data_IF_151949133730
#
_entry.id   IF_151949133730
#
_cell.length_a   1.000
_cell.length_b   1.000
_cell.length_c   1.000
_cell.angle_alpha   90.00
_cell.angle_beta   90.00
_cell.angle_gamma   90.00
#
_symmetry.space_group_name_H-M   'P 1'
#
loop_
_entity.id
_entity.type
_entity.pdbx_description
1 polymer ?
#
# COMPACT_ATOMS: atom_id res chain seq x y z
N UNK A 1 -21.48 30.50 -27.61
CA UNK A 1 -19.69 30.41 -27.25
C UNK A 1 -19.37 30.42 -26.20
N UNK A 2 -19.39 30.85 -24.92
CA UNK A 2 -19.40 30.66 -24.05
C UNK A 2 -19.65 29.54 -23.41
N UNK A 3 -20.80 29.55 -23.47
CA UNK A 3 -21.97 28.19 -22.55
C UNK A 3 -21.33 27.24 -23.37
N UNK A 4 -20.92 26.44 -24.62
CA UNK A 4 -19.82 25.48 -24.63
C UNK A 4 -18.94 24.98 -24.32
N UNK A 5 -17.70 26.43 -23.91
CA UNK A 5 -17.21 25.75 -23.33
C UNK A 5 -16.71 25.40 -21.79
N UNK A 6 -18.27 26.02 -20.52
CA UNK A 6 -18.47 25.08 -19.53
C UNK A 6 -19.02 23.68 -20.23
N UNK A 7 -19.82 23.71 -21.10
CA UNK A 7 -19.67 21.78 -20.74
C UNK A 7 -19.31 21.29 -20.79
N UNK A 8 -17.73 21.77 -21.92
CA UNK A 8 -16.71 21.09 -21.99
C UNK A 8 -15.90 21.09 -20.85
N UNK A 9 -15.64 22.46 -20.05
CA UNK A 9 -14.79 22.63 -18.65
C UNK A 9 -15.15 21.19 -17.37
N UNK A 10 -16.44 21.57 -17.41
CA UNK A 10 -17.25 21.24 -16.25
C UNK A 10 -16.81 19.19 -16.04
N UNK A 11 -17.36 18.42 -17.41
CA UNK A 11 -16.63 17.15 -17.40
C UNK A 11 -14.96 17.12 -17.35
N UNK A 12 -14.20 17.71 -18.01
CA UNK A 12 -12.83 17.65 -17.90
C UNK A 12 -12.78 17.92 -16.72
N UNK A 13 -12.86 19.07 -15.58
CA UNK A 13 -12.14 19.12 -14.53
C UNK A 13 -12.63 18.08 -13.49
N UNK A 14 -13.98 17.78 -13.66
CA UNK A 14 -14.32 16.46 -12.88
C UNK A 14 -13.46 15.25 -13.11
N UNK A 15 -13.50 14.75 -14.29
CA UNK A 15 -12.40 13.93 -14.72
C UNK A 15 -10.91 13.80 -13.86
N UNK A 16 -10.29 15.25 -13.97
CA UNK A 16 -8.91 15.70 -13.92
C UNK A 16 -9.40 15.46 -12.34
N UNK A 17 -10.22 15.80 -11.74
CA UNK A 17 -10.30 15.82 -9.98
C UNK A 17 -10.59 14.65 -9.36
N UNK A 18 -11.11 13.73 -10.27
CA UNK A 18 -11.26 12.36 -9.95
C UNK A 18 -10.08 11.59 -10.17
N UNK A 19 -9.23 12.01 -11.12
CA UNK A 19 -8.07 11.18 -11.58
C UNK A 19 -6.56 11.90 -10.52
N UNK A 20 -6.76 13.24 -10.34
CA UNK A 20 -6.05 13.25 -9.19
C UNK A 20 -6.25 13.06 -7.54
N UNK A 21 -7.85 12.51 -7.15
CA UNK A 21 -7.84 12.17 -5.95
C UNK A 21 -7.21 10.21 -6.16
N UNK A 22 -7.80 9.67 -7.20
CA UNK A 22 -6.75 8.43 -7.47
C UNK A 22 -5.93 8.73 -7.38
N UNK A 23 -5.28 9.36 -7.58
CA UNK A 23 -3.47 9.55 -7.33
C UNK A 23 -3.38 10.17 -6.26
N UNK A 24 -3.94 10.54 -5.38
CA UNK A 24 -3.92 11.10 -4.33
C UNK A 24 -4.34 10.15 -3.22
N UNK A 25 -4.74 8.93 -3.53
CA UNK A 25 -5.48 7.95 -3.09
C UNK A 25 -4.43 6.98 -1.95
N UNK A 26 -3.71 7.17 -1.76
CA UNK A 26 -2.16 6.11 -0.87
C UNK A 26 -1.40 7.10 -0.51
N UNK A 27 -2.13 8.60 0.00
CA UNK A 27 -0.83 8.97 0.55
C UNK A 27 -0.37 8.38 2.15
N UNK A 28 0.49 7.92 2.12
CA UNK A 28 0.82 7.05 3.34
C UNK A 28 1.01 5.32 2.99
N UNK A 29 0.94 5.27 2.28
CA UNK A 29 1.04 3.59 2.86
C UNK A 29 1.71 2.83 3.74
N UNK A 30 3.29 4.02 4.25
CA UNK A 30 4.01 3.86 5.38
C UNK A 30 3.27 3.81 6.70
N UNK A 31 2.06 4.27 6.74
CA UNK A 31 1.15 4.49 8.14
C UNK A 31 0.27 3.45 7.98
N UNK A 32 0.16 2.63 7.03
CA UNK A 32 -0.64 0.90 6.92
C UNK A 32 0.03 0.45 6.89
N UNK A 33 -0.47 -0.60 8.72
CA UNK A 33 -0.27 -1.99 9.23
C UNK A 33 -0.56 -2.71 8.46
N UNK A 34 0.14 -3.72 7.67
CA UNK A 34 -0.48 -4.93 6.85
C UNK A 34 -0.26 -6.53 7.84
N UNK A 35 -1.06 -7.13 8.43
CA UNK A 35 -0.75 -8.63 9.24
C UNK A 35 -1.31 -9.86 8.12
N UNK A 36 -0.17 -10.43 8.26
CA UNK A 36 -0.20 -11.61 7.18
C UNK A 36 0.15 -12.76 7.94
N UNK A 37 -1.10 -13.70 8.48
CA UNK A 37 -0.82 -15.21 9.06
C UNK A 37 -0.84 -16.16 7.88
N UNK A 38 -0.34 -17.38 8.39
CA UNK A 38 0.63 -18.48 7.70
C UNK A 38 1.70 -18.02 6.38
N UNK A 39 2.53 -17.07 6.79
CA UNK A 39 3.99 -16.63 5.96
C UNK A 39 4.86 -17.28 6.01
N UNK A 40 4.75 -18.79 6.13
CA UNK A 40 5.84 -19.57 6.37
C UNK A 40 6.25 -20.02 4.64
N UNK A 41 5.74 -19.63 4.01
CA UNK A 41 5.94 -20.88 2.73
C UNK A 41 4.70 -19.89 1.31
N UNK A 42 5.04 -20.52 0.47
CA UNK A 42 4.27 -20.38 -0.73
C UNK A 42 3.46 -18.53 -0.81
N UNK A 43 2.01 -18.75 -0.99
CA UNK A 43 1.50 -17.28 -1.36
C UNK A 43 2.10 -16.40 -0.34
N UNK A 44 2.03 -16.91 1.17
CA UNK A 44 1.61 -15.62 2.07
C UNK A 44 3.25 -15.27 2.28
N UNK A 45 4.53 -16.17 2.01
CA UNK A 45 5.83 -15.30 1.80
C UNK A 45 6.11 -14.48 0.36
N UNK A 46 5.55 -14.38 -0.51
CA UNK A 46 5.67 -13.94 -1.56
C UNK A 46 4.90 -12.47 -1.16
N UNK A 47 3.92 -12.55 -0.76
CA UNK A 47 2.69 -11.50 -0.03
C UNK A 47 3.75 -10.75 0.32
N UNK A 48 4.09 -11.15 1.61
CA UNK A 48 5.25 -10.49 2.88
C UNK A 48 5.89 -9.57 1.82
N UNK A 49 6.99 -10.58 0.97
CA UNK A 49 8.05 -9.59 0.26
C UNK A 49 7.54 -8.54 -0.62
N UNK A 50 6.56 -8.59 -0.91
CA UNK A 50 5.69 -7.76 -1.76
C UNK A 50 5.53 -6.44 -1.17
N UNK A 51 4.39 -6.77 -0.57
CA UNK A 51 4.25 -5.76 0.58
C UNK A 51 5.04 -4.98 1.40
N UNK A 52 6.59 -5.80 1.42
CA UNK A 52 7.76 -4.82 2.15
C UNK A 52 8.18 -3.86 0.96
N UNK A 53 8.24 -4.68 0.00
CA UNK A 53 9.49 -4.04 -1.35
C UNK A 53 8.21 -2.85 -1.98
N UNK A 54 6.62 -2.74 -1.73
CA UNK A 54 6.15 -1.45 -1.97
C UNK A 54 6.03 -0.81 -0.75
N UNK A 55 7.17 -0.43 0.29
CA UNK A 55 6.73 0.05 1.64
C UNK A 55 5.78 0.10 2.49
N UNK A 56 5.28 -1.06 2.35
CA UNK A 56 4.26 -1.17 3.67
C UNK A 56 5.05 -2.01 4.70
N UNK A 57 4.22 -1.17 6.20
CA UNK A 57 4.81 -2.00 7.10
C UNK A 57 3.79 -3.13 7.51
N UNK A 58 5.16 -4.33 7.20
CA UNK A 58 4.17 -5.86 7.32
C UNK A 58 4.76 -6.40 8.67
N UNK A 59 3.72 -7.21 9.55
CA UNK A 59 3.99 -8.24 10.41
C UNK A 59 3.65 -9.42 10.33
N UNK A 60 4.26 -10.29 10.01
CA UNK A 60 4.46 -11.66 9.44
C UNK A 60 3.91 -12.48 10.83
N UNK A 61 3.02 -13.05 10.70
CA UNK A 61 2.66 -14.65 11.62
C UNK A 61 2.92 -15.74 11.40
N UNK A 62 3.93 -16.22 11.40
CA UNK A 62 4.74 -17.57 10.90
C UNK A 62 4.06 -18.91 12.20
N UNK A 63 4.11 -19.95 11.91
CA UNK A 63 3.94 -21.09 12.41
C UNK A 63 5.51 -21.62 13.26
N UNK A 64 6.49 -21.52 12.32
CA UNK A 64 7.90 -22.21 12.55
C UNK A 64 8.63 -20.87 12.64
N UNK A 65 9.99 -21.01 13.65
CA UNK A 65 10.87 -19.69 13.86
C UNK A 65 11.82 -19.90 12.91
N UNK A 66 11.60 -20.33 11.37
CA UNK A 66 12.43 -20.12 10.27
C UNK A 66 12.04 -18.55 9.72
N UNK A 67 12.37 -17.70 10.56
CA UNK A 67 12.04 -16.06 9.73
C UNK A 67 13.44 -15.68 8.88
N UNK A 68 13.50 -15.51 7.59
CA UNK A 68 14.21 -15.08 6.60
C UNK A 68 14.54 -13.78 6.72
N UNK A 69 15.81 -13.51 6.83
CA UNK A 69 16.75 -12.08 7.71
C UNK A 69 16.10 -10.80 7.11
N UNK A 70 15.34 -10.95 6.07
CA UNK A 70 14.70 -9.66 5.15
C UNK A 70 13.48 -9.07 6.09
N UNK A 71 12.97 -10.12 6.67
CA UNK A 71 11.72 -9.71 7.69
C UNK A 71 11.64 -9.31 8.88
N UNK A 72 13.22 -9.61 9.56
CA UNK A 72 13.73 -8.66 10.82
C UNK A 72 13.89 -7.02 10.43
N UNK A 73 14.11 -6.75 9.08
CA UNK A 73 14.35 -5.39 9.22
C UNK A 73 13.76 -4.12 9.18
N UNK A 74 12.10 -4.45 9.35
CA UNK A 74 11.06 -3.53 10.25
C UNK A 74 10.45 -4.67 11.10
N UNK A 75 10.74 -5.35 11.88
CA UNK A 75 10.80 -5.57 13.74
C UNK A 75 12.14 -4.94 14.66
N UNK A 76 12.80 -3.75 13.78
CA UNK A 76 13.65 -3.20 15.05
C UNK A 76 12.03 -2.65 16.12
N UNK A 77 11.71 -3.61 16.97
CA UNK A 77 12.23 -2.90 18.20
C UNK A 77 12.27 -1.36 18.63
N UNK A 78 11.54 -0.95 18.50
CA UNK A 78 10.72 0.88 18.65
C UNK A 78 9.63 0.62 19.42
N UNK A 79 9.63 0.75 21.05
CA UNK A 79 8.63 1.26 21.51
C UNK A 79 7.45 0.87 21.87
N UNK A 80 7.30 -1.00 22.37
CA UNK A 80 6.27 -1.03 23.10
C UNK A 80 6.22 -2.80 23.32
#
# INVERSE_FOLDING_TARGET
MVWLLFLCLLPIAYIVARFLWELLRVGDLSSKAVLITGCDSGFGRELALRCIAKGFTVFAGCLTEKVPLVLLVHFRVKDL
#
